data_IF_883288069916
#
_entry.id   IF_883288069916
#
_cell.length_a   1.000
_cell.length_b   1.000
_cell.length_c   1.000
_cell.angle_alpha   90.00
_cell.angle_beta   90.00
_cell.angle_gamma   90.00
#
_symmetry.space_group_name_H-M   'P 1'
#
loop_
_entity.id
_entity.type
_entity.pdbx_description
1 polymer ?
#
# COMPACT_ATOMS: atom_id res chain seq x y z
N UNK A 1 -26.89 -18.10 -24.10
CA UNK A 1 -25.93 -19.17 -22.99
C UNK A 1 -24.65 -18.34 -22.60
N UNK A 2 -24.94 -17.64 -21.75
CA UNK A 2 -23.80 -16.33 -21.23
C UNK A 2 -22.62 -17.33 -20.80
N UNK A 3 -21.55 -16.78 -21.29
CA UNK A 3 -20.31 -17.16 -21.10
C UNK A 3 -19.79 -17.00 -19.87
N UNK A 4 -19.26 -17.85 -18.56
CA UNK A 4 -18.69 -17.26 -17.86
C UNK A 4 -18.21 -16.24 -17.63
N UNK A 5 -17.93 -15.09 -16.94
CA UNK A 5 -17.18 -14.12 -16.59
C UNK A 5 -16.07 -14.73 -15.72
N UNK A 6 -14.60 -14.91 -16.59
CA UNK A 6 -13.85 -15.26 -16.17
C UNK A 6 -12.89 -14.15 -15.10
N UNK A 7 -13.24 -13.40 -13.77
CA UNK A 7 -12.73 -12.91 -13.09
C UNK A 7 -11.40 -13.83 -12.92
N UNK A 8 -10.15 -13.19 -12.92
CA UNK A 8 -9.26 -13.79 -12.38
C UNK A 8 -9.36 -14.00 -10.94
N UNK A 9 -9.01 -15.38 -10.75
CA UNK A 9 -8.20 -15.07 -9.44
C UNK A 9 -8.03 -14.23 -8.32
N UNK A 10 -8.63 -13.53 -7.45
CA UNK A 10 -8.05 -12.57 -6.97
C UNK A 10 -6.65 -12.90 -6.29
N UNK A 11 -5.36 -12.40 -7.01
CA UNK A 11 -4.07 -12.41 -6.92
C UNK A 11 -3.44 -13.00 -5.22
N UNK A 12 -3.06 -13.66 -5.58
CA UNK A 12 -2.74 -14.15 -3.67
C UNK A 12 -1.99 -13.31 -2.87
N UNK A 13 -2.91 -12.94 -2.36
CA UNK A 13 -3.02 -11.83 -1.07
C UNK A 13 -1.72 -11.55 -0.81
N UNK A 14 -0.81 -11.32 -1.19
CA UNK A 14 0.78 -11.46 -0.38
C UNK A 14 1.27 -10.03 -0.13
N UNK A 15 2.07 -9.60 0.41
CA UNK A 15 2.84 -9.19 1.33
C UNK A 15 4.26 -9.23 0.24
N UNK A 16 3.81 -10.30 -0.43
CA UNK A 16 5.17 -10.85 -1.56
C UNK A 16 5.99 -9.30 -2.02
N UNK A 17 5.55 -8.08 -2.77
CA UNK A 17 6.03 -7.10 -2.94
C UNK A 17 6.22 -6.17 -1.70
N UNK A 18 6.28 -6.49 -0.16
CA UNK A 18 6.85 -5.79 1.01
C UNK A 18 8.22 -6.58 1.38
N UNK A 19 8.89 -5.66 2.00
CA UNK A 19 9.90 -6.38 2.75
C UNK A 19 8.97 -7.10 3.94
N UNK A 20 9.82 -8.23 4.36
CA UNK A 20 9.30 -8.85 5.42
C UNK A 20 9.38 -8.21 6.48
N UNK A 21 10.12 -7.54 7.12
CA UNK A 21 9.87 -6.58 8.61
C UNK A 21 8.74 -6.26 8.42
N UNK A 22 8.40 -5.54 7.33
CA UNK A 22 7.52 -4.29 7.23
C UNK A 22 5.74 -5.32 7.56
N UNK A 23 6.16 -6.21 6.55
CA UNK A 23 4.72 -7.84 6.26
C UNK A 23 4.80 -8.10 7.80
N UNK A 24 5.62 -8.62 8.69
CA UNK A 24 5.47 -9.21 10.16
C UNK A 24 4.99 -7.99 10.84
N UNK A 25 5.54 -6.93 10.83
CA UNK A 25 5.11 -5.64 11.54
C UNK A 25 3.55 -5.14 11.68
N UNK A 26 3.00 -5.48 10.20
CA UNK A 26 1.70 -5.10 10.24
C UNK A 26 1.02 -6.33 10.12
N UNK A 27 1.34 -6.98 10.40
CA UNK A 27 0.66 -8.78 10.80
C UNK A 27 0.75 -8.68 12.20
N UNK A 28 1.54 -8.27 13.01
CA UNK A 28 1.26 -8.46 14.76
C UNK A 28 0.75 -6.86 15.30
N UNK A 29 0.45 -5.76 14.30
CA UNK A 29 -0.15 -5.09 14.89
C UNK A 29 -1.03 -4.06 14.62
N UNK A 30 -1.44 -4.73 13.29
CA UNK A 30 -2.42 -3.95 12.31
C UNK A 30 -3.37 -5.62 12.23
N UNK A 31 -2.83 -6.63 12.13
CA UNK A 31 -3.11 -8.06 11.62
C UNK A 31 -4.09 -7.90 10.19
N UNK A 32 -4.75 -8.48 9.78
CA UNK A 32 -5.08 -9.00 8.58
C UNK A 32 -5.67 -7.73 7.70
N UNK A 33 -4.70 -7.65 6.41
CA UNK A 33 -5.42 -6.46 5.73
C UNK A 33 -6.66 -6.04 4.53
N UNK A 34 -7.16 -4.89 5.08
CA UNK A 34 -8.29 -5.11 3.92
C UNK A 34 -8.30 -5.50 2.51
N UNK A 35 -9.33 -5.77 1.70
CA UNK A 35 -9.68 -6.00 0.64
C UNK A 35 -8.92 -4.47 -0.34
N UNK A 36 -9.31 -3.46 0.36
CA UNK A 36 -8.67 -2.08 -0.23
C UNK A 36 -7.06 -2.02 -0.28
N UNK A 37 -6.62 -2.62 0.47
CA UNK A 37 -5.34 -2.33 0.61
C UNK A 37 -4.37 -3.51 -0.20
N UNK A 38 -5.18 -4.53 -0.08
CA UNK A 38 -4.58 -5.71 -0.91
C UNK A 38 -4.46 -5.16 -2.33
N UNK A 39 -5.86 -4.74 -2.55
CA UNK A 39 -6.17 -4.64 -4.46
C UNK A 39 -5.59 -3.26 -4.66
N UNK A 40 -4.92 -2.48 -3.94
CA UNK A 40 -4.42 -1.07 -4.55
C UNK A 40 -2.50 -1.52 -4.04
N UNK A 41 -2.10 -2.60 -3.45
CA UNK A 41 -0.57 -2.58 -2.67
C UNK A 41 0.09 -2.62 -4.48
N UNK A 42 -0.44 -4.23 -5.59
CA UNK A 42 0.31 -4.05 -6.60
C UNK A 42 0.35 -2.89 -7.52
N UNK A 43 -0.92 -2.01 -7.14
CA UNK A 43 -0.70 -0.85 -8.49
C UNK A 43 0.63 0.28 -7.61
N UNK A 44 0.01 0.57 -6.18
CA UNK A 44 1.26 1.53 -5.81
C UNK A 44 2.76 0.75 -5.88
N UNK A 45 2.72 -0.36 -5.44
CA UNK A 45 4.25 -0.69 -5.61
C UNK A 45 4.91 -0.60 -6.80
N UNK A 46 3.88 -0.82 -8.02
CA UNK A 46 4.41 -1.16 -9.54
C UNK A 46 5.18 0.47 -9.60
N UNK A 47 4.94 1.22 -8.93
CA UNK A 47 5.78 2.79 -9.06
C UNK A 47 4.87 3.86 -10.04
N UNK A 48 4.00 2.96 -10.85
CA UNK A 48 2.88 3.83 -11.01
C UNK A 48 2.18 4.54 -10.47
N UNK A 49 1.11 5.67 -11.44
CA UNK A 49 0.16 6.23 -10.55
C UNK A 49 -1.05 5.34 -10.40
N UNK A 50 -1.26 5.32 -9.23
CA UNK A 50 -2.57 4.97 -8.50
C UNK A 50 -4.02 6.02 -8.07
N UNK A 51 -5.12 5.49 -8.50
CA UNK A 51 -6.29 6.08 -7.87
C UNK A 51 -7.24 5.05 -7.31
N UNK A 52 -7.04 5.25 -5.55
CA UNK A 52 -7.91 4.60 -4.52
C UNK A 52 -9.17 5.01 -4.48
N UNK A 53 -10.63 4.93 -5.29
CA UNK A 53 -11.50 5.18 -4.74
C UNK A 53 -12.59 4.29 -4.02
N UNK A 54 -12.13 4.22 -2.53
CA UNK A 54 -12.93 3.28 -1.75
C UNK A 54 -14.03 4.42 -0.64
N UNK A 55 -14.67 3.67 0.20
CA UNK A 55 -15.33 4.29 1.51
C UNK A 55 -14.65 4.49 2.77
N UNK A 56 -14.72 5.75 3.27
CA UNK A 56 -14.36 6.41 4.41
C UNK A 56 -14.23 4.60 5.17
N UNK A 57 -12.67 4.61 5.77
CA UNK A 57 -13.00 3.81 7.28
C UNK A 57 -12.12 2.74 6.34
N UNK A 58 -12.31 2.26 5.05
CA UNK A 58 -11.44 1.33 4.03
C UNK A 58 -10.30 1.08 4.45
N UNK A 59 -9.18 1.58 4.79
CA UNK A 59 -8.00 1.86 4.99
C UNK A 59 -6.83 2.27 3.80
N UNK A 60 -7.52 2.80 2.78
CA UNK A 60 -6.80 3.71 1.96
C UNK A 60 -5.58 4.82 2.08
N UNK A 61 -5.65 5.14 3.37
CA UNK A 61 -4.65 6.07 4.07
C UNK A 61 -3.49 5.11 4.28
N UNK A 62 -3.75 4.05 5.33
CA UNK A 62 -2.16 3.04 5.84
C UNK A 62 -2.09 2.30 3.98
N UNK A 63 -3.29 2.16 3.04
CA UNK A 63 -2.42 1.28 2.07
C UNK A 63 -1.19 1.98 1.37
N UNK A 64 -1.47 3.55 1.13
CA UNK A 64 -0.98 4.14 0.98
C UNK A 64 0.71 4.73 1.78
N UNK A 65 0.75 4.74 2.59
CA UNK A 65 1.51 5.57 3.73
C UNK A 65 2.43 3.71 3.59
N UNK A 66 1.44 2.18 4.16
CA UNK A 66 2.73 1.31 4.24
C UNK A 66 3.64 1.06 2.67
N UNK A 67 2.99 1.82 1.69
CA UNK A 67 3.37 0.79 0.44
C UNK A 67 4.79 2.05 0.51
N UNK A 68 4.37 3.57 0.82
CA UNK A 68 5.70 4.36 0.91
C UNK A 68 6.91 4.38 1.65
N UNK A 69 6.65 3.89 2.95
CA UNK A 69 7.46 3.06 4.17
C UNK A 69 8.35 1.94 3.58
N UNK A 70 7.82 1.09 3.19
CA UNK A 70 8.62 -0.14 2.47
C UNK A 70 9.37 0.17 1.79
N UNK A 71 9.09 1.51 0.63
CA UNK A 71 9.70 1.97 -0.35
C UNK A 71 11.03 2.58 0.23
N UNK A 72 10.93 3.44 1.24
CA UNK A 72 12.07 4.35 1.84
C UNK A 72 12.92 2.68 2.54
N UNK A 73 12.43 1.98 3.43
CA UNK A 73 12.96 1.27 3.59
C UNK A 73 13.88 0.09 2.68
N UNK A 74 13.36 -0.15 1.70
CA UNK A 74 14.03 -1.23 0.62
C UNK A 74 15.21 -0.08 0.39
N UNK A 75 15.13 1.30 -0.43
CA UNK A 75 15.94 2.38 -0.22
C UNK A 75 17.43 2.77 1.01
N UNK A 76 17.11 2.29 2.18
CA UNK A 76 17.56 2.92 2.78
C UNK A 76 19.09 1.07 2.95
N UNK A 77 18.28 0.09 2.94
CA UNK A 77 18.93 -0.97 2.84
C UNK A 77 19.80 -1.09 1.40
N UNK A 78 19.33 -0.61 0.63
CA UNK A 78 20.32 -0.68 -0.70
C UNK A 78 21.64 0.69 -0.44
N UNK A 79 21.41 1.60 0.63
CA UNK A 79 21.97 2.79 0.36
C UNK A 79 21.79 3.99 -0.59
N UNK A 80 20.72 3.76 -1.03
CA UNK A 80 20.08 4.70 -2.07
C UNK A 80 19.37 5.64 -1.61
N UNK A 81 18.98 5.68 -0.24
CA UNK A 81 18.01 6.54 0.56
C UNK A 81 18.60 7.63 0.56
N UNK A 82 18.47 9.05 -0.17
CA UNK A 82 19.27 10.09 -0.01
C UNK A 82 18.80 11.17 1.09
N UNK A 83 19.01 11.97 1.63
CA UNK A 83 18.86 12.84 2.76
C UNK A 83 18.00 14.01 2.26
N UNK A 84 17.01 14.33 1.71
CA UNK A 84 16.06 15.06 1.55
C UNK A 84 14.45 14.46 1.65
N UNK A 85 13.52 15.15 1.59
CA UNK A 85 11.82 15.05 1.51
C UNK A 85 11.81 14.23 -0.08
N UNK A 86 11.34 13.06 0.87
CA UNK A 86 11.02 11.86 -0.43
C UNK A 86 9.64 11.40 -0.76
N UNK A 87 8.27 12.04 0.32
CA UNK A 87 6.76 11.71 0.13
C UNK A 87 6.34 13.03 0.88
N UNK A 88 5.64 13.40 -0.07
CA UNK A 88 4.33 14.57 0.29
C UNK A 88 3.18 14.19 0.76
N UNK A 89 2.87 14.48 1.95
CA UNK A 89 1.26 13.55 1.66
C UNK A 89 0.83 14.94 1.64
N UNK A 90 -0.16 15.09 0.99
CA UNK A 90 -1.24 16.43 0.59
C UNK A 90 -2.66 16.02 1.13
N UNK A 91 -2.89 16.79 2.35
CA UNK A 91 -5.00 16.96 2.96
C UNK A 91 -4.99 18.07 2.51
N UNK A 92 -6.82 17.76 2.11
CA UNK A 92 -7.74 18.78 1.92
C UNK A 92 -8.04 19.32 3.34
N UNK A 93 -7.64 19.44 4.36
CA UNK A 93 -7.95 19.71 5.71
C UNK A 93 -7.05 19.87 6.99
N UNK A 94 -6.87 20.92 7.47
CA UNK A 94 -5.66 21.05 8.48
C UNK A 94 -5.99 19.82 9.71
N UNK A 95 -6.96 19.20 10.24
CA UNK A 95 -7.40 18.37 11.31
C UNK A 95 -7.56 16.74 11.09
N UNK A 96 -7.25 16.80 9.75
CA UNK A 96 -6.40 14.98 9.64
C UNK A 96 -4.54 15.42 9.82
N UNK A 97 -3.83 16.31 10.18
CA UNK A 97 -2.49 16.44 10.43
C UNK A 97 -2.20 16.21 12.09
N UNK A 98 -2.72 15.73 12.36
CA UNK A 98 -2.11 15.94 14.07
C UNK A 98 -2.21 14.08 14.45
#
# INVERSE_FOLDING_TARGET
MDSPHNFPDPPDVSFASFHPIIASWFQDTIGTPTDVQTASWPAICSGEHALIAAPTGSGKTLAAFLASIDSLFQQALSNDLADHTQILYVSPLKALSN
#
